data_IF_337296189285
#
_entry.id   IF_337296189285
#
_cell.length_a   1.000
_cell.length_b   1.000
_cell.length_c   1.000
_cell.angle_alpha   90.00
_cell.angle_beta   90.00
_cell.angle_gamma   90.00
#
_symmetry.space_group_name_H-M   'P 1'
#
loop_
_entity.id
_entity.type
_entity.pdbx_description
1 polymer ?
#
# COMPACT_ATOMS: atom_id res chain seq x y z
N UNK A 1 6.72 -14.30 -18.29
CA UNK A 1 6.94 -14.60 -16.79
C UNK A 1 6.11 -16.10 -16.69
N UNK A 2 5.21 -16.24 -17.47
CA UNK A 2 4.15 -17.35 -17.35
C UNK A 2 3.19 -17.41 -15.86
N UNK A 3 3.10 -16.49 -15.19
CA UNK A 3 2.13 -16.16 -14.44
C UNK A 3 0.51 -15.73 -14.52
N UNK A 4 0.02 -16.14 -14.15
CA UNK A 4 -1.87 -16.12 -14.28
C UNK A 4 -1.97 -14.97 -13.84
N UNK A 5 -2.45 -13.67 -14.51
CA UNK A 5 -2.92 -12.60 -13.87
C UNK A 5 -4.57 -12.39 -14.07
N UNK A 6 -5.06 -11.28 -13.34
CA UNK A 6 -6.29 -10.95 -13.33
C UNK A 6 -6.75 -9.32 -12.82
N UNK A 7 -7.26 -8.38 -13.36
CA UNK A 7 -7.54 -7.38 -13.17
C UNK A 7 -8.58 -6.68 -13.03
N UNK A 8 -9.07 -6.20 -11.71
CA UNK A 8 -10.20 -5.77 -11.56
C UNK A 8 -10.54 -4.29 -10.78
N UNK A 9 -11.55 -3.42 -11.12
CA UNK A 9 -11.62 -2.64 -11.17
C UNK A 9 -12.77 -2.12 -10.60
N UNK A 10 -13.07 -0.88 -10.09
CA UNK A 10 -14.01 -0.55 -8.98
C UNK A 10 -15.43 -0.07 -9.56
N UNK A 11 -15.34 -0.35 -11.03
CA UNK A 11 -15.96 0.23 -12.52
C UNK A 11 -15.85 -0.25 -13.43
N UNK A 12 -17.26 -0.69 -14.42
CA UNK A 12 -16.81 -1.53 -15.75
C UNK A 12 -16.21 -0.06 -16.80
N UNK A 13 -14.39 -1.23 -16.78
CA UNK A 13 -13.63 -0.46 -17.63
C UNK A 13 -13.05 -1.34 -19.00
N UNK A 14 -14.08 -1.48 -19.42
CA UNK A 14 -13.79 -2.42 -21.09
C UNK A 14 -14.14 -3.81 -21.17
N UNK A 15 -13.07 -4.77 -21.93
CA UNK A 15 -13.12 -5.91 -21.78
C UNK A 15 -11.99 -6.60 -21.06
N UNK A 16 -11.17 -5.65 -20.78
CA UNK A 16 -9.71 -6.38 -20.42
C UNK A 16 -10.04 -6.14 -18.72
N UNK A 17 -10.97 -6.21 -18.19
CA UNK A 17 -10.81 -5.84 -16.86
C UNK A 17 -12.37 -6.71 -15.93
N UNK A 18 -12.35 -6.75 -14.93
CA UNK A 18 -13.40 -7.22 -14.16
C UNK A 18 -14.65 -6.12 -13.16
N UNK A 19 -15.25 -5.91 -13.43
CA UNK A 19 -15.88 -5.52 -11.88
C UNK A 19 -15.20 -5.96 -10.16
N UNK A 20 -15.06 -5.57 -10.01
CA UNK A 20 -14.38 -5.36 -8.29
C UNK A 20 -15.57 -6.54 -7.61
N UNK A 21 -14.67 -7.75 -7.02
CA UNK A 21 -16.09 -8.94 -5.99
C UNK A 21 -14.87 -9.59 -5.31
N UNK A 22 -14.95 -9.43 -4.28
CA UNK A 22 -14.18 -10.13 -2.92
C UNK A 22 -13.80 -11.59 -3.18
N UNK A 23 -15.21 -12.02 -3.72
CA UNK A 23 -15.37 -13.68 -4.15
C UNK A 23 -14.22 -14.16 -5.45
N UNK A 24 -14.58 -13.35 -6.13
CA UNK A 24 -13.69 -13.55 -7.87
C UNK A 24 -12.45 -13.38 -7.20
N UNK A 25 -12.02 -12.38 -6.48
CA UNK A 25 -10.75 -12.20 -6.26
C UNK A 25 -9.89 -12.89 -4.95
N UNK A 26 -10.56 -13.66 -4.65
CA UNK A 26 -9.95 -15.06 -3.55
C UNK A 26 -10.27 -15.96 -4.42
N UNK A 27 -10.71 -16.34 -5.24
CA UNK A 27 -11.00 -17.34 -6.23
C UNK A 27 -9.30 -17.30 -6.92
N UNK A 28 -9.24 -16.19 -7.60
CA UNK A 28 -7.72 -15.60 -7.89
C UNK A 28 -7.19 -16.30 -7.00
N UNK A 29 -6.40 -15.63 -6.21
CA UNK A 29 -5.81 -16.22 -5.15
C UNK A 29 -5.54 -17.75 -5.18
N UNK A 30 -7.07 -18.43 -4.96
CA UNK A 30 -7.03 -19.32 -4.52
C UNK A 30 -5.79 -20.10 -5.63
N UNK A 31 -6.49 -19.61 -7.24
CA UNK A 31 -5.80 -20.06 -7.95
C UNK A 31 -3.67 -19.93 -8.66
N UNK A 32 -3.77 -19.09 -7.50
CA UNK A 32 -2.41 -18.82 -7.87
C UNK A 32 -2.02 -17.61 -8.35
N UNK A 33 -2.93 -16.97 -8.71
CA UNK A 33 -3.32 -15.51 -9.55
C UNK A 33 -2.75 -14.62 -8.85
N UNK A 34 -1.74 -13.95 -9.62
CA UNK A 34 -1.36 -12.30 -9.85
C UNK A 34 -2.55 -10.71 -9.53
N UNK A 35 -3.15 -10.90 -9.04
CA UNK A 35 -4.77 -9.96 -8.69
C UNK A 35 -3.83 -8.66 -8.87
N UNK A 36 -4.37 -7.69 -10.03
CA UNK A 36 -4.63 -6.28 -10.00
C UNK A 36 -5.62 -5.58 -9.85
N UNK A 37 -5.96 -4.63 -8.87
CA UNK A 37 -6.75 -3.74 -8.33
C UNK A 37 -6.31 -2.52 -9.06
N UNK A 38 -6.78 -2.22 -10.23
CA UNK A 38 -6.81 -0.41 -10.44
C UNK A 38 -8.27 0.39 -10.51
N UNK A 39 -7.72 1.73 -10.47
CA UNK A 39 -9.06 2.80 -10.68
C UNK A 39 -9.21 3.25 -9.23
N UNK A 40 -8.46 2.78 -8.50
CA UNK A 40 -8.72 3.72 -7.11
C UNK A 40 -9.83 2.82 -5.98
N UNK A 41 -10.69 4.14 -4.89
CA UNK A 41 -11.68 3.50 -4.73
C UNK A 41 -13.03 3.40 -5.86
N UNK A 42 -12.94 3.66 -7.14
CA UNK A 42 -13.75 4.41 -7.76
C UNK A 42 -14.72 5.87 -7.51
N UNK A 43 -14.30 6.32 -6.65
CA UNK A 43 -15.45 7.48 -6.09
C UNK A 43 -13.93 8.88 -6.18
N UNK A 44 -15.15 10.68 -6.21
CA UNK A 44 -14.20 11.28 -6.28
C UNK A 44 -13.77 11.38 -4.97
N UNK A 45 -12.52 12.06 -4.60
CA UNK A 45 -12.20 12.51 -3.05
C UNK A 45 -11.43 12.14 -2.39
N UNK A 46 -10.95 10.81 -2.62
CA UNK A 46 -10.27 10.05 -2.13
C UNK A 46 -9.06 9.58 -3.13
N UNK A 47 -8.18 9.55 -2.08
CA UNK A 47 -7.03 9.07 -2.62
C UNK A 47 -6.72 7.55 -2.76
N UNK A 48 -5.05 7.44 -3.99
CA UNK A 48 -5.09 6.19 -4.05
C UNK A 48 -4.52 5.42 -2.95
N UNK A 49 -3.42 5.87 -2.24
CA UNK A 49 -3.33 5.50 -0.92
C UNK A 49 -4.62 5.08 -0.13
N UNK A 50 -5.78 5.86 0.09
CA UNK A 50 -7.42 4.91 0.55
C UNK A 50 -8.03 4.15 0.04
N UNK A 51 -7.22 3.96 -1.36
CA UNK A 51 -8.11 3.02 -2.14
C UNK A 51 -7.12 1.85 -1.95
N UNK A 52 -5.51 1.44 -1.92
CA UNK A 52 -4.56 0.40 -1.67
C UNK A 52 -5.80 0.19 -0.21
N UNK A 53 -5.48 0.63 0.92
CA UNK A 53 -5.86 0.37 2.37
C UNK A 53 -7.35 -0.36 2.22
N UNK A 54 -8.13 0.45 1.29
CA UNK A 54 -9.49 0.15 1.57
C UNK A 54 -9.40 -1.72 1.17
N UNK A 55 -8.65 -1.64 -0.42
CA UNK A 55 -8.19 -2.62 -0.78
C UNK A 55 -7.88 -4.30 -0.24
N UNK A 56 -6.83 -3.51 0.90
CA UNK A 56 -6.21 -4.33 2.11
C UNK A 56 -6.70 -5.13 2.56
N UNK A 57 -7.50 -4.61 3.37
CA UNK A 57 -8.44 -4.93 4.38
C UNK A 57 -9.75 -5.54 4.38
N UNK A 58 -10.36 -4.96 2.82
CA UNK A 58 -11.66 -6.08 1.94
C UNK A 58 -10.60 -7.75 1.42
N UNK A 59 -9.39 -7.51 1.05
CA UNK A 59 -9.72 -8.87 1.05
C UNK A 59 -8.49 -9.68 1.97
N UNK A 60 -8.49 -9.29 3.17
CA UNK A 60 -7.99 -9.57 4.40
C UNK A 60 -6.49 -10.43 4.30
N UNK A 61 -5.96 -8.65 3.66
CA UNK A 61 -4.39 -9.14 3.28
C UNK A 61 -3.43 -8.54 4.77
N UNK A 62 -2.41 -9.54 4.92
CA UNK A 62 -1.69 -9.47 6.11
C UNK A 62 -0.69 -8.25 6.17
N UNK A 63 -0.56 -7.40 5.26
CA UNK A 63 0.21 -6.10 5.08
C UNK A 63 0.12 -5.32 3.98
N UNK A 64 0.58 -4.26 3.72
CA UNK A 64 0.88 -3.17 2.89
C UNK A 64 1.92 -3.06 2.90
N UNK A 65 2.83 -3.38 1.51
CA UNK A 65 3.96 -3.08 1.15
C UNK A 65 3.70 -1.99 0.18
N UNK A 66 4.13 -0.39 0.59
CA UNK A 66 4.21 0.77 -0.21
C UNK A 66 5.59 1.08 -0.89
N UNK A 67 5.40 0.84 -2.15
CA UNK A 67 6.75 1.20 -2.89
C UNK A 67 6.50 2.86 -3.84
N UNK A 68 7.31 3.59 -3.12
CA UNK A 68 7.16 5.18 -3.55
C UNK A 68 8.44 5.84 -4.16
N UNK A 69 8.40 7.12 -3.96
CA UNK A 69 9.71 8.13 -4.72
C UNK A 69 10.37 7.99 -3.46
N UNK A 70 9.91 7.94 -2.48
CA UNK A 70 11.11 8.22 -1.27
C UNK A 70 11.11 6.79 -0.39
N UNK A 71 12.29 7.02 0.88
CA UNK A 71 12.94 5.43 0.94
C UNK A 71 12.43 5.48 2.43
N UNK A 72 11.24 6.15 2.77
CA UNK A 72 10.79 5.84 4.02
C UNK A 72 9.93 7.14 4.55
N UNK A 73 10.04 6.51 5.90
CA UNK A 73 8.87 7.36 7.04
C UNK A 73 10.26 8.69 7.57
N UNK A 74 10.13 9.91 7.83
CA UNK A 74 10.86 10.78 8.23
C UNK A 74 10.47 12.10 9.11
N UNK A 75 11.42 12.16 10.09
CA UNK A 75 10.39 13.03 10.97
C UNK A 75 10.13 14.90 10.51
N UNK A 76 10.58 14.82 9.25
CA UNK A 76 10.61 16.01 8.44
C UNK A 76 10.70 15.81 7.16
N UNK A 77 10.63 17.00 6.41
CA UNK A 77 10.39 16.64 4.88
C UNK A 77 11.71 16.75 4.67
N UNK A 78 12.37 15.69 3.90
CA UNK A 78 13.92 15.17 3.39
C UNK A 78 14.64 16.44 2.47
N UNK A 79 13.53 17.05 1.70
CA UNK A 79 13.70 18.38 0.19
C UNK A 79 13.72 19.07 1.12
N UNK A 80 13.23 19.53 2.39
CA UNK A 80 13.68 20.95 2.90
C UNK A 80 14.22 20.93 4.18
N UNK A 81 14.48 19.73 4.51
CA UNK A 81 15.47 19.66 5.74
C UNK A 81 16.93 18.81 5.51
N UNK A 82 17.73 19.19 5.20
CA UNK A 82 18.83 18.15 5.08
C UNK A 82 18.90 17.30 6.17
N UNK A 83 18.94 17.91 7.55
CA UNK A 83 18.97 16.79 8.83
C UNK A 83 17.72 16.26 8.85
N UNK A 84 16.51 15.91 8.06
CA UNK A 84 15.97 14.39 8.16
C UNK A 84 16.20 13.44 8.48
N UNK A 85 15.92 12.78 9.90
CA UNK A 85 15.58 11.58 10.21
C UNK A 85 14.98 10.71 9.59
N UNK A 86 15.15 9.38 9.09
CA UNK A 86 14.02 7.92 8.98
C UNK A 86 14.08 7.29 10.14
N UNK A 87 13.23 6.99 10.22
CA UNK A 87 12.27 5.96 11.01
C UNK A 87 12.47 4.74 10.11
N UNK A 88 13.15 3.67 11.10
CA UNK A 88 13.65 2.15 10.61
C UNK A 88 12.35 1.64 11.08
N UNK A 89 11.51 2.06 12.18
CA UNK A 89 10.18 1.40 12.74
C UNK A 89 9.70 2.80 13.40
N UNK A 90 8.14 3.13 12.76
CA UNK A 90 6.77 3.99 13.82
C UNK A 90 5.73 3.39 13.92
N UNK A 91 5.06 3.96 15.09
CA UNK A 91 3.27 3.33 14.79
C UNK A 91 2.58 4.41 14.20
N UNK A 92 1.51 3.94 13.72
CA UNK A 92 0.40 4.58 13.03
C UNK A 92 0.00 5.62 13.75
N UNK A 93 -0.11 5.13 14.88
CA UNK A 93 -0.61 6.51 15.69
C UNK A 93 0.49 8.09 16.09
N UNK A 94 1.60 7.70 15.94
CA UNK A 94 2.66 8.83 16.47
C UNK A 94 2.71 9.24 14.40
N UNK A 95 2.66 8.68 13.62
CA UNK A 95 2.45 9.25 12.15
C UNK A 95 1.15 9.99 11.99
N UNK A 96 -0.05 9.53 12.57
CA UNK A 96 -0.98 10.32 12.76
C UNK A 96 -1.08 12.06 13.35
N UNK A 97 -0.24 11.43 14.77
CA UNK A 97 0.25 12.82 16.09
C UNK A 97 0.66 13.63 15.25
N UNK A 98 2.09 13.26 14.61
CA UNK A 98 2.88 14.22 14.46
C UNK A 98 2.62 14.53 12.60
N UNK A 99 1.53 13.82 11.92
CA UNK A 99 1.42 14.80 10.83
C UNK A 99 2.39 14.20 9.85
N UNK A 100 2.96 13.25 9.93
CA UNK A 100 3.54 13.04 8.84
C UNK A 100 3.09 12.22 7.49
N UNK A 101 4.11 12.64 6.62
CA UNK A 101 3.40 12.47 5.08
C UNK A 101 3.49 10.95 4.76
N UNK A 102 3.20 9.75 5.17
CA UNK A 102 3.38 8.64 4.40
C UNK A 102 1.98 7.96 3.75
N UNK A 103 0.56 8.58 3.98
CA UNK A 103 -0.60 8.06 3.03
C UNK A 103 -1.50 9.50 3.68
N UNK A 104 -2.16 9.71 2.96
CA UNK A 104 -3.62 10.26 3.71
C UNK A 104 -3.96 9.95 4.82
N UNK A 105 -5.18 11.18 5.48
CA UNK A 105 -5.26 10.73 7.02
C UNK A 105 -5.93 9.65 6.98
N UNK A 106 -6.82 9.05 5.33
CA UNK A 106 -8.26 8.98 5.88
C UNK A 106 -7.24 7.03 6.00
N UNK A 107 -6.38 7.13 5.32
CA UNK A 107 -5.77 5.90 5.04
C UNK A 107 -4.78 5.41 6.22
N UNK A 108 -4.50 6.76 6.92
CA UNK A 108 -4.24 6.29 7.92
C UNK A 108 -4.95 5.92 9.29
N UNK A 109 -6.14 6.12 9.03
CA UNK A 109 -7.20 6.19 10.54
C UNK A 109 -7.80 4.50 9.96
N UNK A 110 -7.67 4.66 8.72
CA UNK A 110 -8.20 2.93 8.09
C UNK A 110 -7.14 2.24 8.76
N UNK A 111 -5.60 2.25 8.74
CA UNK A 111 -5.12 1.06 8.97
C UNK A 111 -4.70 1.24 10.42
N UNK A 112 -5.12 2.10 11.12
CA UNK A 112 -5.34 2.11 12.92
C UNK A 112 -6.63 0.96 13.34
N UNK A 113 -7.73 1.37 12.86
CA UNK A 113 -8.73 0.89 13.19
C UNK A 113 -8.90 -0.58 12.91
N UNK A 114 -8.13 -1.09 11.51
CA UNK A 114 -8.46 -2.17 11.03
C UNK A 114 -7.20 -3.08 11.45
N UNK A 115 -5.92 -2.26 12.09
CA UNK A 115 -4.57 -2.72 12.49
C UNK A 115 -3.81 -3.93 11.09
N UNK A 116 -3.92 -2.90 10.35
CA UNK A 116 -3.33 -3.13 8.76
C UNK A 116 -1.41 -2.48 9.26
N UNK A 117 -0.90 -3.65 9.19
CA UNK A 117 0.79 -2.67 9.21
C UNK A 117 0.98 -2.42 7.61
N UNK A 118 1.93 -1.47 7.46
CA UNK A 118 2.75 -1.37 6.60
C UNK A 118 3.94 -1.35 6.36
N UNK A 119 4.67 -1.21 5.46
CA UNK A 119 5.92 -1.11 5.16
C UNK A 119 5.97 0.15 3.48
N UNK A 120 7.41 0.94 3.87
CA UNK A 120 7.62 1.94 3.50
C UNK A 120 8.56 1.46 2.39
N UNK A 121 9.00 1.92 0.93
CA UNK A 121 10.67 1.52 0.70
C UNK A 121 10.52 2.78 -0.55
N UNK A 122 11.64 2.49 -1.17
CA UNK A 122 11.75 3.30 -2.57
C UNK A 122 11.50 2.16 -4.09
N UNK A 123 10.64 2.92 -4.18
CA UNK A 123 10.40 1.90 -5.83
C UNK A 123 11.60 2.00 -6.57
N UNK A 124 12.49 3.15 -6.87
CA UNK A 124 13.92 2.76 -7.33
C UNK A 124 14.65 2.20 -7.40
N UNK A 125 14.64 1.63 -5.98
CA UNK A 125 16.32 0.86 -5.65
C UNK A 125 15.91 -0.55 -5.86
N UNK A 126 17.46 -0.73 -6.56
CA UNK A 126 17.33 -2.00 -7.10
C UNK A 126 16.77 -3.51 -6.64
N UNK A 127 16.11 -4.21 -7.47
CA UNK A 127 15.15 -5.08 -6.56
C UNK A 127 14.49 -5.02 -5.16
N UNK A 128 13.86 -3.50 -4.96
CA UNK A 128 13.30 -3.40 -4.07
C UNK A 128 12.03 -3.76 -3.63
N UNK A 129 11.62 -4.20 -4.74
CA UNK A 129 9.92 -4.84 -4.74
C UNK A 129 10.33 -6.29 -4.24
N UNK A 130 11.27 -7.06 -4.85
CA UNK A 130 11.73 -8.57 -4.75
C UNK A 130 12.17 -8.45 -3.19
N UNK A 131 13.10 -7.80 -2.91
CA UNK A 131 13.68 -7.55 -1.11
C UNK A 131 12.11 -7.23 -0.07
N UNK A 132 11.47 -6.78 -0.40
CA UNK A 132 10.65 -6.65 0.18
C UNK A 132 9.33 -7.61 0.56
N UNK A 133 9.11 -8.22 -0.59
CA UNK A 133 8.71 -9.58 -0.47
C UNK A 133 8.80 -10.93 -0.09
N UNK A 134 10.23 -10.85 0.10
CA UNK A 134 11.13 -11.49 1.19
C UNK A 134 11.68 -10.90 2.63
N UNK A 135 11.01 -10.26 2.70
CA UNK A 135 11.05 -9.83 4.68
C UNK A 135 12.43 -8.49 4.55
N UNK A 136 13.14 -8.23 3.60
CA UNK A 136 14.44 -7.68 3.55
C UNK A 136 14.17 -6.06 2.81
N UNK A 137 13.55 -5.34 3.66
CA UNK A 137 12.86 -4.30 3.44
C UNK A 137 14.30 -2.87 3.86
N UNK A 138 14.65 -2.26 3.27
CA UNK A 138 15.16 -0.71 3.32
C UNK A 138 14.13 0.07 2.89
N UNK A 139 13.98 0.35 4.44
CA UNK A 139 12.51 1.69 4.45
C UNK A 139 12.51 1.67 6.00
N UNK A 140 11.10 2.00 6.18
CA UNK A 140 9.88 2.14 7.50
C UNK A 140 9.29 1.39 7.61
N UNK A 141 9.27 0.49 8.35
CA UNK A 141 8.14 -0.38 9.13
C UNK A 141 7.12 0.22 9.90
N UNK A 142 5.63 0.71 9.53
CA UNK A 142 4.81 1.24 10.40
C UNK A 142 3.81 0.22 11.22
N UNK A 143 3.53 0.28 12.36
CA UNK A 143 3.21 -0.92 13.16
C UNK A 143 1.89 -0.20 13.42
N UNK A 144 0.92 -1.16 14.13
CA UNK A 144 -0.45 -1.03 14.42
C UNK A 144 -0.49 -1.46 15.68
#
# INVERSE_FOLDING_TARGET
>A
EGMKTQIFTPFLCGAMTELFSKDKANTCFEEGRVVFFAGGTGHPYFSTDTGIVLRAIEMDADCILLAKSIDGVYDSDPKLNPDAKRYDTISIQEVIDKKLAVVDLTASIMCMEHRMPMAVFDLNEKDSIANAMTGKINGTVVTV
#
